data_IF_001565326773
#
_entry.id   IF_001565326773
#
_cell.length_a   1.000
_cell.length_b   1.000
_cell.length_c   1.000
_cell.angle_alpha   90.00
_cell.angle_beta   90.00
_cell.angle_gamma   90.00
#
_symmetry.space_group_name_H-M   'P 1'
#
loop_
_entity.id
_entity.type
_entity.pdbx_description
1 polymer ?
#
# COMPACT_ATOMS: atom_id res chain seq x y z
N UNK A 1 -1.59 -80.71 -0.11
CA UNK A 1 -2.52 -79.96 -0.86
C UNK A 1 -3.48 -78.67 0.00
N UNK A 2 -3.21 -77.67 0.31
CA UNK A 2 -2.37 -76.59 -0.30
C UNK A 2 -1.92 -75.61 0.89
N UNK A 3 -0.45 -74.61 1.12
CA UNK A 3 -0.31 -74.29 0.24
C UNK A 3 -0.51 -72.35 0.11
N UNK A 4 -0.13 -71.60 0.96
CA UNK A 4 -0.19 -70.76 1.11
C UNK A 4 1.20 -69.98 2.45
N UNK A 5 1.80 -69.79 1.70
CA UNK A 5 3.23 -68.59 2.28
C UNK A 5 2.05 -67.71 3.10
N UNK A 6 2.35 -66.67 3.78
CA UNK A 6 2.66 -65.35 4.00
C UNK A 6 4.13 -65.16 4.86
N UNK A 7 4.18 -64.74 4.11
CA UNK A 7 5.87 -63.81 4.25
C UNK A 7 6.14 -62.83 5.46
N UNK A 8 7.35 -63.04 6.63
CA UNK A 8 7.68 -62.01 7.49
C UNK A 8 6.94 -60.57 6.75
N UNK A 9 6.34 -59.95 8.18
CA UNK A 9 6.58 -58.41 8.47
C UNK A 9 7.69 -58.13 9.04
N UNK A 10 8.71 -57.86 8.51
CA UNK A 10 10.02 -57.36 8.94
C UNK A 10 9.80 -55.52 9.83
N UNK A 11 10.13 -55.81 10.94
CA UNK A 11 10.97 -54.39 11.54
C UNK A 11 9.86 -53.15 11.07
N UNK A 12 9.40 -52.52 11.92
CA UNK A 12 9.05 -51.13 11.78
C UNK A 12 9.91 -50.34 12.58
N UNK A 13 11.02 -50.28 12.42
CA UNK A 13 12.20 -49.44 12.52
C UNK A 13 11.98 -47.82 12.23
N UNK A 14 11.85 -46.90 12.86
CA UNK A 14 10.99 -45.69 12.49
C UNK A 14 10.72 -45.33 13.67
N UNK A 15 10.85 -45.46 15.08
CA UNK A 15 10.62 -44.43 16.02
C UNK A 15 11.51 -43.85 16.32
N UNK A 16 11.78 -42.31 15.51
CA UNK A 16 12.88 -41.73 17.28
C UNK A 16 12.47 -41.49 18.17
N UNK A 17 13.53 -41.96 18.72
CA UNK A 17 13.19 -41.67 20.58
C UNK A 17 13.43 -40.15 20.24
N UNK A 18 12.76 -39.58 21.53
CA UNK A 18 12.65 -38.16 21.79
C UNK A 18 13.59 -37.59 22.12
N UNK A 19 14.94 -38.09 22.42
CA UNK A 19 16.09 -37.69 22.35
C UNK A 19 17.11 -37.64 21.00
N UNK A 20 16.57 -37.94 19.80
CA UNK A 20 16.85 -37.72 18.46
C UNK A 20 16.70 -36.20 18.17
N UNK A 21 15.94 -35.30 19.28
CA UNK A 21 15.87 -33.77 18.42
C UNK A 21 17.15 -32.97 18.60
N UNK A 22 17.95 -32.61 17.27
CA UNK A 22 19.28 -31.70 17.27
C UNK A 22 18.85 -30.71 18.39
N UNK A 23 19.68 -30.44 19.21
CA UNK A 23 19.11 -29.34 20.15
C UNK A 23 19.74 -27.90 20.05
N UNK A 24 19.62 -27.70 19.31
CA UNK A 24 19.79 -26.42 17.88
C UNK A 24 18.61 -25.99 16.83
N UNK A 25 17.72 -25.81 17.22
CA UNK A 25 16.78 -25.55 16.17
C UNK A 25 15.92 -23.96 17.13
N UNK A 26 16.68 -22.81 16.32
CA UNK A 26 15.88 -21.63 17.14
C UNK A 26 14.49 -22.08 16.69
N UNK A 27 13.75 -21.38 17.48
CA UNK A 27 12.24 -21.51 17.33
C UNK A 27 11.56 -20.58 16.11
N UNK A 28 12.66 -19.22 15.41
CA UNK A 28 12.60 -18.46 14.45
C UNK A 28 12.82 -19.41 13.19
N UNK A 29 13.07 -20.75 12.98
CA UNK A 29 13.27 -21.67 11.95
C UNK A 29 12.01 -22.18 11.71
N UNK A 30 10.89 -22.62 12.45
CA UNK A 30 9.66 -22.82 13.12
C UNK A 30 8.55 -22.61 12.07
N UNK A 31 9.17 -21.47 11.92
CA UNK A 31 7.72 -20.74 11.40
C UNK A 31 8.16 -20.08 10.03
N UNK A 32 7.68 -20.36 8.87
CA UNK A 32 7.81 -20.10 7.29
C UNK A 32 7.53 -18.38 7.55
N UNK A 33 8.38 -17.45 7.44
CA UNK A 33 7.94 -15.63 7.23
C UNK A 33 7.72 -14.94 7.98
N UNK A 34 8.51 -15.12 9.62
CA UNK A 34 8.81 -13.93 10.17
C UNK A 34 9.47 -13.18 9.71
N UNK A 35 9.80 -12.05 8.92
CA UNK A 35 10.71 -11.23 8.56
C UNK A 35 10.78 -10.11 9.56
N UNK A 36 11.50 -10.55 10.45
CA UNK A 36 11.93 -9.61 10.83
C UNK A 36 12.18 -8.01 10.83
N UNK A 37 11.40 -7.09 11.34
CA UNK A 37 11.21 -5.87 11.15
C UNK A 37 11.26 -4.78 10.03
N UNK A 38 10.46 -5.16 8.94
CA UNK A 38 9.63 -4.31 7.71
C UNK A 38 9.05 -3.18 8.14
N UNK A 39 9.38 -1.68 8.22
CA UNK A 39 8.50 -0.83 8.47
C UNK A 39 7.55 -0.86 7.31
N UNK A 40 5.95 -0.72 8.24
CA UNK A 40 4.61 -0.15 7.82
C UNK A 40 4.83 1.23 6.72
N UNK A 41 4.53 0.98 5.28
CA UNK A 41 4.37 2.14 4.60
C UNK A 41 3.44 2.60 4.59
N UNK A 42 2.46 2.46 5.10
CA UNK A 42 1.27 3.03 5.89
C UNK A 42 1.74 3.99 7.02
N UNK A 43 2.15 3.56 8.37
CA UNK A 43 2.67 4.47 8.93
C UNK A 43 3.88 5.58 9.17
N UNK A 44 4.62 4.95 7.66
CA UNK A 44 5.64 6.16 7.28
C UNK A 44 4.69 7.23 6.57
N UNK A 45 3.98 6.99 5.62
CA UNK A 45 3.14 7.83 5.03
C UNK A 45 2.55 8.58 6.14
N UNK A 46 1.31 8.42 7.21
CA UNK A 46 1.16 9.09 8.21
C UNK A 46 1.97 9.86 9.01
N UNK A 47 3.39 9.50 9.04
CA UNK A 47 4.22 10.05 9.81
C UNK A 47 4.84 11.60 8.72
N UNK A 48 4.70 10.97 7.44
CA UNK A 48 5.30 12.13 6.50
C UNK A 48 4.20 13.21 6.24
N UNK A 49 2.73 12.88 6.44
CA UNK A 49 1.41 13.49 6.53
C UNK A 49 1.44 14.79 7.73
N UNK A 50 1.90 13.97 8.91
CA UNK A 50 2.07 14.83 9.81
C UNK A 50 3.36 15.96 9.80
N UNK A 51 4.00 15.05 9.35
CA UNK A 51 5.19 16.17 9.74
C UNK A 51 5.16 17.15 8.24
N UNK A 52 4.61 17.13 7.22
CA UNK A 52 4.06 18.22 6.29
C UNK A 52 2.92 19.05 7.17
N UNK A 53 1.96 18.37 7.24
CA UNK A 53 1.05 19.38 8.43
C UNK A 53 1.79 20.20 9.52
N UNK A 54 2.19 19.73 10.23
CA UNK A 54 3.17 20.79 11.14
C UNK A 54 4.08 21.64 10.46
N UNK A 55 4.70 21.20 9.58
CA UNK A 55 5.80 22.37 8.70
C UNK A 55 4.17 23.52 7.53
N UNK A 56 3.20 23.26 7.20
CA UNK A 56 2.81 23.88 6.71
C UNK A 56 2.26 24.79 7.41
N UNK A 57 2.10 24.81 8.72
CA UNK A 57 1.04 25.58 9.28
C UNK A 57 2.02 27.19 9.60
N UNK A 58 3.48 27.39 10.54
CA UNK A 58 4.35 28.29 10.27
C UNK A 58 4.24 28.74 8.82
N UNK A 59 4.85 28.21 7.87
CA UNK A 59 5.11 28.24 6.35
C UNK A 59 3.26 29.45 6.35
N UNK A 60 1.88 28.94 6.49
CA UNK A 60 1.29 29.58 5.95
C UNK A 60 0.72 30.46 6.73
N UNK A 61 1.01 30.49 8.09
CA UNK A 61 1.40 32.01 8.83
C UNK A 61 2.48 32.87 7.70
N UNK A 62 3.48 32.72 7.16
CA UNK A 62 4.21 33.42 6.39
C UNK A 62 3.89 33.77 5.13
N UNK A 63 2.50 33.56 5.17
CA UNK A 63 2.01 33.76 3.16
C UNK A 63 2.65 32.30 2.18
N UNK A 64 3.26 31.74 2.50
CA UNK A 64 4.02 31.06 1.67
C UNK A 64 2.79 29.68 1.35
N UNK A 65 1.59 29.37 1.80
CA UNK A 65 0.93 28.16 1.22
C UNK A 65 1.06 27.83 -0.16
N UNK A 66 1.35 28.57 -1.24
CA UNK A 66 1.63 28.44 -2.40
C UNK A 66 2.49 27.18 -2.81
N UNK A 67 3.05 26.68 -1.78
CA UNK A 67 4.34 26.04 -2.11
C UNK A 67 3.35 24.55 -1.81
N UNK A 68 2.52 24.35 -1.11
CA UNK A 68 1.55 23.14 -0.70
C UNK A 68 0.07 23.00 -1.39
N UNK A 69 0.01 23.96 -2.41
CA UNK A 69 -1.81 24.41 -3.16
C UNK A 69 -0.95 24.17 -4.53
N UNK A 70 -2.00 23.43 -4.89
CA UNK A 70 -2.01 23.35 -6.33
C UNK A 70 -3.38 24.09 -7.03
N UNK A 71 -3.39 25.53 -7.05
CA UNK A 71 -4.29 26.36 -6.95
C UNK A 71 -4.79 26.98 -8.78
N UNK A 72 -3.79 26.21 -9.57
CA UNK A 72 -4.19 26.62 -10.76
C UNK A 72 -3.52 25.92 -11.86
N UNK A 73 -3.51 25.86 -13.83
CA UNK A 73 -2.78 24.53 -14.42
C UNK A 73 -1.58 25.17 -14.55
N UNK A 74 -0.59 25.78 -13.63
CA UNK A 74 0.82 26.15 -13.88
C UNK A 74 1.58 25.31 -12.90
N UNK A 75 0.87 24.02 -12.33
CA UNK A 75 1.80 22.84 -11.90
C UNK A 75 2.75 22.33 -13.13
N UNK A 76 2.71 22.64 -14.38
CA UNK A 76 3.70 22.65 -15.46
C UNK A 76 5.33 23.87 -14.92
N UNK A 77 4.93 24.65 -14.41
CA UNK A 77 5.82 25.68 -13.95
C UNK A 77 6.10 25.43 -12.68
N UNK A 78 5.58 24.42 -11.68
CA UNK A 78 6.02 24.00 -10.08
C UNK A 78 5.41 22.67 -10.06
N UNK A 79 5.91 21.95 -10.32
CA UNK A 79 5.89 20.47 -11.05
C UNK A 79 6.03 19.95 -9.20
N UNK A 80 6.64 20.19 -8.00
CA UNK A 80 6.81 20.07 -7.25
C UNK A 80 5.51 20.56 -6.23
N UNK A 81 5.05 20.62 -6.32
CA UNK A 81 3.31 20.88 -5.95
C UNK A 81 2.34 20.29 -6.27
N UNK A 82 2.24 18.92 -6.68
CA UNK A 82 1.95 17.87 -7.18
C UNK A 82 2.37 17.01 -5.82
N UNK A 83 3.83 17.14 -5.85
CA UNK A 83 3.82 16.06 -4.58
C UNK A 83 3.53 16.72 -3.07
N UNK A 84 3.93 18.02 -2.70
CA UNK A 84 3.84 18.53 -1.63
C UNK A 84 2.68 19.03 -1.01
N UNK A 85 1.30 19.36 -2.19
CA UNK A 85 0.14 19.01 -1.95
C UNK A 85 -0.73 17.91 -2.03
N UNK A 86 0.10 16.87 -2.15
CA UNK A 86 -0.45 15.24 -1.95
C UNK A 86 -0.52 15.08 -0.44
N UNK A 87 0.38 15.49 0.31
CA UNK A 87 0.95 15.35 2.10
C UNK A 87 0.12 16.42 2.66
N UNK A 88 0.10 17.89 2.11
CA UNK A 88 -0.99 19.04 3.07
C UNK A 88 -2.42 18.65 2.98
N UNK A 89 -2.59 19.76 3.92
CA UNK A 89 -4.05 19.44 4.46
C UNK A 89 -4.71 20.93 4.73
N UNK A 90 -5.87 21.29 4.34
CA UNK A 90 -6.36 22.51 5.00
C UNK A 90 -6.67 22.92 6.08
N UNK A 91 -6.83 21.65 6.95
CA UNK A 91 -6.83 21.80 8.61
C UNK A 91 -7.38 20.78 8.86
N UNK A 92 -7.20 20.53 10.35
CA UNK A 92 -7.02 19.22 11.11
C UNK A 92 -8.31 18.11 10.90
N UNK A 93 -9.70 19.17 10.75
CA UNK A 93 -10.99 18.14 10.39
C UNK A 93 -10.32 17.10 8.82
N UNK A 94 -9.98 17.67 7.64
CA UNK A 94 -9.69 17.37 6.54
C UNK A 94 -8.25 16.00 6.91
N UNK A 95 -7.69 16.65 7.41
CA UNK A 95 -6.26 15.70 7.92
C UNK A 95 -6.79 14.68 9.03
N UNK A 96 -7.69 14.31 9.85
CA UNK A 96 -8.14 13.43 10.41
C UNK A 96 -8.94 12.64 9.63
N UNK A 97 -10.11 12.92 9.07
CA UNK A 97 -10.62 12.37 8.00
C UNK A 97 -9.74 11.27 6.80
N UNK A 98 -8.60 12.47 5.84
CA UNK A 98 -7.79 11.78 5.66
C UNK A 98 -6.80 9.95 6.10
N UNK A 99 -6.40 10.69 7.16
CA UNK A 99 -5.93 9.65 8.27
C UNK A 99 -6.43 7.90 8.70
N UNK A 100 -7.65 8.46 8.62
CA UNK A 100 -8.57 7.23 9.30
C UNK A 100 -9.04 6.73 7.81
N UNK A 101 -9.42 7.08 6.71
CA UNK A 101 -9.38 6.25 5.35
C UNK A 101 -8.08 5.82 5.19
N UNK A 102 -7.22 6.47 4.93
CA UNK A 102 -5.41 6.04 5.38
C UNK A 102 -5.27 4.73 6.18
N UNK A 103 -5.67 4.32 7.41
CA UNK A 103 -5.73 3.54 7.86
C UNK A 103 -6.10 2.25 7.68
N UNK A 104 -7.65 2.57 6.76
CA UNK A 104 -8.86 1.61 6.05
C UNK A 104 -7.85 1.08 5.23
N UNK A 105 -7.82 1.84 3.94
CA UNK A 105 -6.98 1.22 2.82
C UNK A 105 -5.89 1.33 2.87
N UNK A 106 -4.85 2.20 3.27
CA UNK A 106 -3.62 1.80 3.70
C UNK A 106 -2.82 0.46 4.11
N UNK A 107 -4.05 0.05 5.42
CA UNK A 107 -2.90 -1.41 5.82
C UNK A 107 -3.10 -2.72 4.74
N UNK A 108 -4.52 -2.37 3.89
CA UNK A 108 -4.93 -3.55 2.86
C UNK A 108 -4.19 -3.80 2.17
N UNK A 109 -3.33 -2.50 1.28
CA UNK A 109 -2.84 -2.45 0.22
C UNK A 109 -1.65 -2.44 0.57
N UNK A 110 -0.51 -1.91 1.84
CA UNK A 110 0.29 -2.42 2.50
C UNK A 110 1.00 -4.36 2.53
N UNK A 111 -0.36 -4.69 2.73
CA UNK A 111 -0.43 -6.70 3.15
C UNK A 111 -0.09 -6.87 1.22
N UNK A 112 -0.44 -6.39 0.33
CA UNK A 112 -0.47 -7.03 -1.15
C UNK A 112 0.88 -6.06 -1.83
N UNK A 113 1.52 -5.44 -1.29
CA UNK A 113 2.36 -4.39 -2.11
C UNK A 113 3.28 -4.31 -1.47
N UNK A 114 5.23 -4.33 -2.07
CA UNK A 114 6.10 -3.63 -1.41
C UNK A 114 5.84 -2.23 -0.93
N UNK A 115 6.93 -1.67 0.00
CA UNK A 115 7.12 -0.67 0.25
C UNK A 115 7.28 0.60 -0.84
N UNK A 116 8.26 0.15 -1.46
CA UNK A 116 8.50 1.44 -2.73
C UNK A 116 7.26 1.57 -3.59
N UNK A 117 6.44 0.13 -4.08
CA UNK A 117 5.23 0.28 -4.87
C UNK A 117 4.22 0.94 -4.37
N UNK A 118 4.44 0.84 -2.79
CA UNK A 118 3.04 1.50 -1.82
C UNK A 118 3.13 3.18 -2.37
N UNK A 119 4.53 3.59 -2.32
CA UNK A 119 4.54 4.94 -1.93
C UNK A 119 4.72 6.21 -3.63
N UNK A 120 5.19 5.03 -4.38
CA UNK A 120 5.05 5.24 -5.98
C UNK A 120 3.68 5.09 -5.87
N UNK A 121 2.92 4.80 -5.84
CA UNK A 121 1.44 4.24 -6.44
C UNK A 121 0.99 5.37 -5.38
N UNK A 122 0.68 5.82 -4.28
CA UNK A 122 0.12 6.92 -3.16
C UNK A 122 0.79 8.31 -3.72
N UNK A 123 2.20 8.39 -4.50
CA UNK A 123 2.30 9.84 -4.68
C UNK A 123 1.50 9.93 -6.43
N UNK A 124 1.95 8.71 -7.31
CA UNK A 124 1.59 9.29 -8.80
C UNK A 124 -0.33 9.21 -8.40
N UNK A 125 -0.89 8.63 -7.81
CA UNK A 125 -2.58 8.61 -8.05
C UNK A 125 -2.81 9.74 -7.22
N UNK A 126 -2.36 10.72 -5.98
CA UNK A 126 -2.56 11.74 -5.26
C UNK A 126 -2.31 12.76 -6.50
N UNK A 127 -0.75 12.68 -7.10
CA UNK A 127 -1.05 13.81 -8.29
C UNK A 127 -1.63 13.92 -9.72
N UNK A 128 -2.21 12.74 -10.27
CA UNK A 128 -3.07 12.90 -10.96
C UNK A 128 -4.34 12.99 -10.61
N UNK A 129 -4.61 12.73 -9.17
CA UNK A 129 -6.24 13.19 -9.16
C UNK A 129 -6.05 14.74 -8.96
N UNK A 130 -4.81 15.37 -8.24
CA UNK A 130 -4.89 16.58 -8.23
C UNK A 130 -5.00 17.60 -9.32
N UNK A 131 -4.16 16.76 -10.71
CA UNK A 131 -4.13 17.38 -12.27
C UNK A 131 -5.83 17.23 -12.66
N UNK A 132 -6.20 16.47 -11.84
CA UNK A 132 -7.70 15.84 -12.63
C UNK A 132 -8.69 17.15 -12.65
N UNK A 133 -8.82 17.45 -11.13
CA UNK A 133 -9.63 18.12 -10.35
C UNK A 133 -9.48 19.56 -10.48
N UNK A 134 -8.15 19.92 -11.28
CA UNK A 134 -7.96 21.64 -11.50
C UNK A 134 -8.09 21.52 -13.25
N UNK A 135 -7.69 20.53 -13.91
CA UNK A 135 -8.38 20.53 -15.33
C UNK A 135 -9.46 20.31 -15.56
N UNK A 136 -10.39 19.20 -14.70
CA UNK A 136 -11.65 19.39 -15.02
C UNK A 136 -12.74 20.16 -14.31
N UNK A 137 -12.34 20.92 -13.17
CA UNK A 137 -13.19 21.39 -12.66
C UNK A 137 -12.90 23.01 -13.69
N UNK A 138 -11.86 23.42 -13.83
CA UNK A 138 -11.78 24.46 -14.88
C UNK A 138 -12.44 24.70 -16.18
N UNK A 139 -12.81 23.12 -16.95
CA UNK A 139 -13.57 22.82 -17.61
C UNK A 139 -14.94 23.51 -17.04
N UNK A 140 -15.92 22.69 -16.08
CA UNK A 140 -16.90 22.94 -15.57
C UNK A 140 -17.04 24.20 -15.19
N UNK A 141 -16.15 25.45 -15.29
CA UNK A 141 -16.58 26.59 -14.89
C UNK A 141 -16.70 26.52 -12.93
N UNK A 142 -16.86 25.58 -12.44
CA UNK A 142 -16.73 25.30 -10.95
C UNK A 142 -15.34 26.19 -10.14
N UNK A 143 -15.96 27.34 -9.06
CA UNK A 143 -14.55 27.64 -8.19
C UNK A 143 -13.49 26.59 -8.17
N UNK A 144 -12.55 26.39 -8.62
CA UNK A 144 -11.37 25.43 -8.11
C UNK A 144 -10.67 25.98 -6.96
N UNK A 145 -11.36 26.22 -5.40
CA UNK A 145 -10.30 26.84 -4.29
C UNK A 145 -9.18 25.28 -4.49
N UNK A 146 -8.16 25.86 -4.80
CA UNK A 146 -6.80 25.21 -4.56
C UNK A 146 -6.87 23.64 -4.06
N UNK A 147 -6.46 22.69 -4.83
CA UNK A 147 -5.89 21.13 -4.29
C UNK A 147 -4.61 21.07 -3.62
N UNK A 148 -4.95 20.52 -2.53
CA UNK A 148 -4.19 19.99 -1.43
C UNK A 148 -4.88 19.03 -0.57
N UNK A 149 -4.66 18.08 -0.20
CA UNK A 149 -5.03 16.87 0.40
C UNK A 149 -4.40 15.20 0.06
N UNK A 150 -5.01 14.37 1.10
CA UNK A 150 -4.13 12.81 0.41
C UNK A 150 -5.72 12.23 -0.17
N UNK A 151 -6.09 12.75 -0.06
CA UNK A 151 -7.82 11.81 -0.38
C UNK A 151 -7.64 11.50 -2.08
N UNK A 152 -7.15 12.38 -2.98
CA UNK A 152 -7.33 11.31 -4.27
C UNK A 152 -5.97 9.80 -4.52
N UNK A 153 -4.99 10.45 -3.24
CA UNK A 153 -4.06 9.10 -3.39
C UNK A 153 -4.65 8.36 -2.67
N UNK A 154 -5.26 8.77 -1.75
CA UNK A 154 -6.05 6.97 -0.53
C UNK A 154 -7.27 6.65 -1.44
N UNK A 155 -7.87 7.58 -2.24
CA UNK A 155 -9.09 7.13 -3.62
C UNK A 155 -8.41 5.52 -4.38
N UNK A 156 -7.09 6.51 -4.90
CA UNK A 156 -6.21 5.10 -5.59
C UNK A 156 -5.86 3.70 -4.72
N UNK A 157 -5.46 3.89 -3.35
CA UNK A 157 -5.85 2.63 -2.90
C UNK A 157 -6.98 2.08 -2.60
N UNK A 158 -8.11 3.00 -2.58
CA UNK A 158 -9.39 2.47 -2.22
C UNK A 158 -9.30 0.90 -3.79
N UNK A 159 -9.39 1.77 -4.92
CA UNK A 159 -9.51 1.23 -6.12
C UNK A 159 -8.56 -0.37 -6.65
N UNK A 160 -7.39 0.04 -5.90
CA UNK A 160 -6.36 -1.05 -5.83
C UNK A 160 -6.80 -1.92 -5.30
N UNK A 161 -7.32 -2.06 -3.86
CA UNK A 161 -7.27 -2.66 -3.14
C UNK A 161 -8.93 -3.78 -3.21
N UNK A 162 -10.12 -2.81 -4.09
CA UNK A 162 -10.87 -3.69 -4.79
C UNK A 162 -10.68 -4.04 -5.85
N UNK A 163 -10.11 -2.99 -6.71
CA UNK A 163 -9.48 -3.97 -8.48
C UNK A 163 -8.38 -4.81 -8.53
N UNK A 164 -7.66 -4.88 -7.20
CA UNK A 164 -6.30 -5.66 -7.48
C UNK A 164 -6.69 -7.13 -7.37
N UNK A 165 -7.27 -8.05 -6.40
CA UNK A 165 -7.69 -8.97 -6.61
C UNK A 165 -8.21 -9.74 -8.29
N UNK A 166 -9.42 -8.78 -8.45
CA UNK A 166 -10.20 -9.51 -9.49
C UNK A 166 -8.95 -9.58 -11.15
N UNK A 167 -8.49 -8.29 -10.58
CA UNK A 167 -7.19 -8.02 -11.84
C UNK A 167 -6.53 -9.56 -12.03
N UNK A 168 -5.86 -10.10 -11.03
CA UNK A 168 -4.84 -10.72 -10.42
C UNK A 168 -5.52 -12.02 -10.93
N UNK A 169 -6.77 -12.47 -10.46
CA UNK A 169 -7.47 -13.81 -10.65
C UNK A 169 -8.09 -13.53 -12.31
N UNK A 170 -8.26 -12.71 -13.11
CA UNK A 170 -8.21 -12.55 -14.24
C UNK A 170 -7.17 -12.74 -15.22
N UNK A 171 -6.06 -12.26 -14.85
CA UNK A 171 -4.59 -12.42 -15.39
C UNK A 171 -4.14 -14.19 -15.53
N UNK A 172 -4.41 -14.64 -14.61
CA UNK A 172 -4.23 -15.58 -13.95
C UNK A 172 -5.04 -16.80 -14.47
N UNK A 173 -6.24 -16.46 -14.83
CA UNK A 173 -6.74 -17.38 -15.60
C UNK A 173 -6.84 -17.16 -16.82
N UNK A 174 -6.24 -16.27 -17.40
CA UNK A 174 -6.00 -15.74 -18.80
C UNK A 174 -4.78 -16.69 -19.19
N UNK A 175 -3.96 -16.80 -18.39
CA UNK A 175 -2.79 -17.09 -18.93
C UNK A 175 -2.95 -18.34 -18.93
N UNK A 176 -3.55 -19.38 -18.10
CA UNK A 176 -3.53 -20.65 -17.77
C UNK A 176 -4.40 -21.07 -19.03
N UNK A 177 -5.46 -20.45 -19.44
CA UNK A 177 -6.16 -20.89 -20.48
C UNK A 177 -5.19 -20.82 -21.84
N UNK A 178 -4.41 -19.70 -22.11
CA UNK A 178 -3.44 -20.27 -23.43
C UNK A 178 -2.19 -20.66 -23.18
N UNK A 179 -1.61 -21.52 -22.07
CA UNK A 179 -0.57 -21.88 -21.79
C UNK A 179 -1.13 -23.33 -21.77
N UNK A 180 -2.66 -23.55 -21.93
CA UNK A 180 -3.31 -25.19 -21.66
C UNK A 180 -3.75 -25.53 -23.57
N UNK A 181 -3.67 -24.51 -24.48
CA UNK A 181 -3.77 -24.98 -25.50
C UNK A 181 -2.74 -24.94 -26.42
#
# INVERSE_FOLDING_TARGET
MTGQDVQSVQTVRGVKRVGDLHPDMDADSLVPGTARGQRSPTVETVIVILGVFLIQIPLGLLGVMSLFVVADPTFFAKPWTLLTATYAHAGPGHLVGNLVALFLFGFVVERATSRLRYHAFFILTGAIAAVAEITLGGLVALEVRGVLGASGAIFGLMGYAIAGNELADWLSNTLSAVTSA
#
